data_IF_800493428180
#
_entry.id   IF_800493428180
#
_cell.length_a   1.000
_cell.length_b   1.000
_cell.length_c   1.000
_cell.angle_alpha   90.00
_cell.angle_beta   90.00
_cell.angle_gamma   90.00
#
_symmetry.space_group_name_H-M   'P 1'
#
loop_
_entity.id
_entity.type
_entity.pdbx_description
1 polymer ?
#
# COMPACT_ATOMS: atom_id res chain seq x y z
N UNK A 1 10.32 -3.37 11.26
CA UNK A 1 11.12 -3.41 10.17
C UNK A 1 11.40 -4.56 9.02
N UNK A 2 10.72 -4.60 8.33
CA UNK A 2 10.73 -5.60 7.47
C UNK A 2 11.20 -5.63 5.73
N UNK A 3 12.12 -6.17 5.33
CA UNK A 3 12.69 -5.80 3.94
C UNK A 3 12.22 -6.54 2.70
N UNK A 4 12.03 -6.06 1.69
CA UNK A 4 11.65 -6.94 0.46
C UNK A 4 12.42 -7.19 -0.32
N UNK A 5 11.97 -7.74 -1.53
CA UNK A 5 12.90 -8.56 -2.19
C UNK A 5 12.66 -8.61 -4.17
N UNK A 6 12.19 -7.51 -3.93
CA UNK A 6 11.32 -6.71 -5.23
C UNK A 6 12.69 -5.64 -5.74
N UNK A 7 13.20 -5.60 -7.02
CA UNK A 7 14.32 -4.17 -7.08
C UNK A 7 13.05 -3.22 -7.17
N UNK A 8 12.45 -2.88 -6.38
CA UNK A 8 11.65 -1.38 -6.51
C UNK A 8 12.48 -0.70 -5.00
N UNK A 9 13.01 0.14 -5.72
CA UNK A 9 14.06 0.59 -4.46
C UNK A 9 12.99 2.15 -3.84
N UNK A 10 11.40 1.54 -3.95
CA UNK A 10 10.57 2.42 -3.13
C UNK A 10 10.49 2.93 -1.59
N UNK A 11 9.12 2.67 -0.93
CA UNK A 11 9.11 3.37 0.70
C UNK A 11 9.33 2.51 1.36
N UNK A 12 9.60 2.13 2.40
CA UNK A 12 9.69 0.50 3.18
C UNK A 12 8.62 0.25 3.53
N UNK A 13 8.16 -1.11 3.16
CA UNK A 13 7.25 -2.10 3.57
C UNK A 13 6.12 -1.46 4.38
N UNK A 14 6.61 -1.16 5.22
CA UNK A 14 5.79 -1.13 6.34
C UNK A 14 5.30 1.12 6.52
N UNK A 15 5.46 1.39 5.54
CA UNK A 15 5.46 3.25 5.20
C UNK A 15 3.97 3.32 4.64
N UNK A 16 3.24 4.42 4.91
CA UNK A 16 1.92 4.82 3.80
C UNK A 16 2.70 5.92 3.23
N UNK A 17 2.75 6.19 1.73
CA UNK A 17 3.19 7.46 1.38
C UNK A 17 1.59 8.80 1.29
N UNK A 18 1.51 9.81 1.64
CA UNK A 18 0.31 10.32 1.97
C UNK A 18 0.13 10.66 0.18
N UNK A 19 -0.88 11.23 0.06
CA UNK A 19 -1.52 11.74 -0.82
C UNK A 19 -0.78 12.48 -1.63
N UNK A 20 -0.46 13.90 -0.91
CA UNK A 20 0.36 14.65 -0.96
C UNK A 20 2.07 14.36 -0.92
N UNK A 21 2.40 13.44 -0.51
CA UNK A 21 3.82 13.65 -0.50
C UNK A 21 3.93 13.35 -2.49
N UNK A 22 5.49 14.05 -2.73
CA UNK A 22 5.37 14.00 -3.65
C UNK A 22 6.57 12.70 -4.17
N UNK A 23 7.17 12.63 -2.76
CA UNK A 23 8.06 11.36 -2.91
C UNK A 23 7.83 10.22 -3.80
N UNK A 24 8.37 9.72 -4.77
CA UNK A 24 8.39 8.48 -5.80
C UNK A 24 7.72 9.15 -7.40
N UNK A 25 7.18 10.25 -7.68
CA UNK A 25 6.29 10.83 -8.25
C UNK A 25 6.73 11.44 -9.37
N UNK A 26 8.21 11.87 -9.61
CA UNK A 26 8.81 12.86 -10.46
C UNK A 26 7.73 14.03 -10.97
N UNK A 27 7.47 14.13 -11.53
CA UNK A 27 6.40 16.00 -12.11
C UNK A 27 5.13 15.56 -11.28
N UNK A 28 4.76 14.78 -10.64
CA UNK A 28 3.54 14.56 -9.61
C UNK A 28 2.85 13.20 -9.98
N UNK A 29 2.30 12.85 -8.92
CA UNK A 29 1.08 11.59 -9.26
C UNK A 29 0.40 11.83 -10.07
N UNK A 30 0.44 11.21 -11.19
CA UNK A 30 -0.52 10.63 -12.51
C UNK A 30 -0.35 11.96 -13.59
N UNK A 31 0.43 12.37 -13.53
CA UNK A 31 1.50 13.43 -14.51
C UNK A 31 2.08 12.33 -15.67
N UNK A 32 2.32 12.97 -17.07
CA UNK A 32 2.70 12.20 -17.64
C UNK A 32 4.53 12.19 -17.44
N UNK A 33 5.06 11.28 -17.30
CA UNK A 33 6.19 10.46 -16.29
C UNK A 33 6.52 10.74 -14.71
N UNK A 34 5.35 10.43 -14.35
CA UNK A 34 5.62 10.09 -13.34
C UNK A 34 5.48 8.48 -13.08
N UNK A 35 6.14 8.49 -11.58
CA UNK A 35 7.04 7.34 -11.17
C UNK A 35 8.54 7.39 -11.61
N UNK A 36 9.31 7.72 -10.62
CA UNK A 36 10.40 7.39 -11.10
C UNK A 36 10.97 5.90 -10.77
N UNK A 37 11.64 5.71 -12.21
CA UNK A 37 12.35 4.22 -12.52
C UNK A 37 13.10 3.91 -10.95
N UNK A 38 12.39 2.56 -10.72
CA UNK A 38 12.33 1.70 -9.29
C UNK A 38 11.41 2.33 -8.39
N UNK A 39 10.51 3.35 -8.42
CA UNK A 39 9.10 3.35 -7.84
C UNK A 39 8.26 2.15 -7.90
N UNK A 40 7.52 2.11 -6.46
CA UNK A 40 6.39 0.66 -6.64
C UNK A 40 5.31 1.43 -7.59
N UNK A 41 4.92 0.68 -8.50
CA UNK A 41 3.88 0.89 -9.23
C UNK A 41 2.44 0.29 -8.66
N UNK A 42 1.08 0.83 -8.67
CA UNK A 42 0.17 -0.17 -8.31
C UNK A 42 -0.18 -1.39 -8.94
N UNK A 43 -0.09 -2.56 -7.87
CA UNK A 43 -0.82 -3.91 -8.39
C UNK A 43 1.29 -3.97 -8.18
N UNK A 44 1.94 -3.34 -7.88
CA UNK A 44 3.73 -4.31 -7.97
C UNK A 44 3.10 -4.96 -6.21
N UNK A 45 4.15 -6.19 -6.46
CA UNK A 45 3.89 -7.74 -5.60
C UNK A 45 5.60 -7.48 -4.92
N UNK A 46 5.20 -7.69 -3.59
CA UNK A 46 6.49 -7.87 -2.96
C UNK A 46 6.05 -8.81 -1.81
N UNK A 47 7.01 -10.05 -1.36
CA UNK A 47 6.91 -10.75 0.00
C UNK A 47 7.90 -9.96 0.77
N UNK A 48 7.48 -9.65 1.92
CA UNK A 48 8.32 -9.09 3.12
C UNK A 48 9.17 -10.35 3.83
N UNK A 49 10.27 -9.94 4.79
CA UNK A 49 10.68 -11.06 5.62
C UNK A 49 9.94 -12.02 6.24
N UNK A 50 9.25 -12.06 6.77
CA UNK A 50 7.83 -12.28 6.97
C UNK A 50 6.97 -13.33 6.36
N UNK A 51 7.32 -13.53 5.38
CA UNK A 51 7.42 -14.39 4.11
C UNK A 51 6.20 -14.22 3.77
N UNK A 52 5.10 -12.93 4.05
CA UNK A 52 3.94 -12.63 4.18
C UNK A 52 3.93 -12.13 2.25
N UNK A 53 3.12 -12.01 1.30
CA UNK A 53 2.63 -11.38 0.05
C UNK A 53 2.31 -10.40 0.21
N UNK A 54 2.11 -9.30 -0.36
CA UNK A 54 1.80 -7.89 -0.07
C UNK A 54 2.03 -7.37 -1.45
N UNK A 55 0.65 -6.10 -1.46
CA UNK A 55 0.45 -5.39 -2.87
C UNK A 55 0.70 -4.28 -2.55
N UNK A 56 0.98 -3.27 -3.38
CA UNK A 56 1.01 -1.79 -3.32
C UNK A 56 0.04 -1.06 -3.99
N UNK A 57 -1.32 -0.57 -3.56
CA UNK A 57 -2.30 0.40 -3.55
C UNK A 57 -2.84 1.61 -3.16
N UNK A 58 -3.39 1.81 -3.85
CA UNK A 58 -3.99 3.09 -2.91
C UNK A 58 -5.38 3.25 -2.39
N UNK A 59 -6.05 4.01 -0.95
CA UNK A 59 -6.80 3.84 -0.32
C UNK A 59 -7.80 4.67 -1.36
N UNK A 60 -9.49 3.88 -1.73
CA UNK A 60 -10.16 5.00 -2.26
C UNK A 60 -11.23 5.58 -1.66
N UNK A 61 -10.97 5.29 -0.36
CA UNK A 61 -11.75 6.32 0.77
C UNK A 61 -10.46 5.65 2.29
N UNK A 62 -11.25 6.47 3.11
CA UNK A 62 -10.80 6.69 4.31
C UNK A 62 -11.08 4.88 5.42
N UNK A 63 -9.44 4.76 5.60
CA UNK A 63 -9.56 3.05 6.31
C UNK A 63 -8.79 3.78 7.65
N UNK A 64 -10.02 3.49 8.76
CA UNK A 64 -10.03 3.92 10.01
C UNK A 64 -8.57 2.19 10.38
N UNK A 65 -7.48 3.61 11.03
CA UNK A 65 -6.38 2.34 11.69
C UNK A 65 -7.42 1.17 13.06
N UNK A 66 -6.28 0.32 12.96
CA UNK A 66 -6.80 -0.68 13.86
C UNK A 66 -5.54 -1.65 14.61
N UNK A 67 -5.30 -2.16 15.67
CA UNK A 67 -4.62 -2.83 16.30
C UNK A 67 -4.56 -4.16 15.17
N UNK A 68 -3.04 -5.18 15.12
CA UNK A 68 -2.87 -6.09 14.57
C UNK A 68 -4.24 -7.10 14.69
N UNK A 69 -4.31 -7.86 13.47
CA UNK A 69 -3.40 -7.06 12.19
C UNK A 69 -3.42 -5.75 11.23
N UNK A 70 -4.46 -5.03 11.62
CA UNK A 70 -4.88 -4.02 10.99
C UNK A 70 -6.47 -3.94 10.52
N UNK A 71 -6.25 -2.99 9.74
CA UNK A 71 -7.76 -3.01 9.10
C UNK A 71 -7.91 -3.77 7.91
N UNK A 72 -8.94 -4.87 7.92
CA UNK A 72 -9.26 -5.83 6.77
C UNK A 72 -9.60 -4.63 5.82
N UNK A 73 -9.46 -5.17 4.44
CA UNK A 73 -9.31 -4.36 3.21
C UNK A 73 -10.02 -5.17 2.18
N UNK A 74 -10.90 -5.21 1.41
CA UNK A 74 -10.83 -5.17 0.23
C UNK A 74 -9.94 -4.73 -1.10
N UNK A 75 -9.51 -5.84 -1.93
CA UNK A 75 -8.35 -4.80 -2.94
C UNK A 75 -9.18 -5.33 -4.58
N UNK A 76 -9.67 -3.58 -5.36
CA UNK A 76 -10.11 -3.73 -6.39
C UNK A 76 -8.98 -3.54 -7.37
N UNK A 77 -9.45 -4.34 -8.94
CA UNK A 77 -8.47 -3.84 -9.61
C UNK A 77 -9.35 -3.74 -11.03
N UNK A 78 -9.07 -2.57 -11.80
CA UNK A 78 -10.11 -2.42 -12.63
C UNK A 78 -9.55 -2.10 -13.87
N UNK A 79 -8.19 -1.83 -13.77
CA UNK A 79 -6.73 -1.76 -14.71
C UNK A 79 -5.24 -1.91 -14.43
N UNK A 80 -4.63 -1.89 -14.77
CA UNK A 80 -3.12 -1.78 -14.92
C UNK A 80 -2.33 -0.97 -14.00
N UNK A 81 -2.87 0.53 -14.29
CA UNK A 81 -2.54 1.44 -13.20
C UNK A 81 -3.48 1.52 -12.05
N UNK A 82 -4.47 0.55 -11.81
CA UNK A 82 -5.91 0.82 -11.22
C UNK A 82 -6.41 -0.21 -9.90
N UNK A 83 -5.40 0.04 -8.63
CA UNK A 83 -5.15 -0.93 -7.80
C UNK A 83 -6.16 -0.52 -6.59
N UNK A 84 -6.91 -0.59 -6.27
CA UNK A 84 -7.45 0.40 -4.78
C UNK A 84 -7.94 -0.02 -3.86
N UNK A 85 -7.79 0.09 -2.57
CA UNK A 85 -8.34 -0.58 -1.41
C UNK A 85 -9.44 0.16 -0.58
N UNK A 86 -10.07 -0.32 0.08
CA UNK A 86 -11.07 0.08 0.85
C UNK A 86 -11.52 -0.93 2.12
N UNK A 87 -11.97 -0.58 3.26
CA UNK A 87 -12.47 -1.51 3.87
C UNK A 87 -13.12 -2.48 4.03
N UNK A 88 -12.97 -3.76 3.99
CA UNK A 88 -13.69 -4.87 2.98
C UNK A 88 -13.47 -5.90 3.35
N UNK A 89 -14.19 -7.23 3.64
CA UNK A 89 -13.65 -8.38 3.89
C UNK A 89 -13.11 -9.35 2.70
N UNK A 90 -11.53 -8.94 2.08
CA UNK A 90 -10.47 -9.27 1.20
C UNK A 90 -9.51 -10.18 1.12
N UNK A 91 -9.58 -10.31 2.59
CA UNK A 91 -8.10 -10.96 3.02
C UNK A 91 -6.83 -10.57 3.10
N UNK A 92 -7.49 -9.17 2.67
CA UNK A 92 -5.65 -8.38 2.84
C UNK A 92 -5.67 -7.29 3.85
N UNK A 93 -4.70 -6.75 4.33
CA UNK A 93 -4.72 -5.74 5.54
C UNK A 93 -4.32 -4.49 5.59
N UNK A 94 -4.54 -3.79 5.81
CA UNK A 94 -4.06 -1.90 6.02
C UNK A 94 -2.89 -2.37 7.30
N UNK A 95 -1.43 -1.71 6.98
CA UNK A 95 -0.35 -1.71 8.36
C UNK A 95 -1.56 -1.31 9.26
N UNK A 96 -1.46 -1.98 10.44
CA UNK A 96 -1.64 -1.94 12.23
C UNK A 96 -1.01 -0.18 12.35
N UNK A 97 -2.07 -0.03 13.61
CA UNK A 97 -1.79 1.05 14.71
C UNK A 97 -0.06 0.96 15.00
N UNK A 98 0.36 0.01 15.34
CA UNK A 98 1.92 -0.18 15.88
C UNK A 98 2.65 0.37 14.63
N UNK A 99 2.57 0.38 13.57
CA UNK A 99 3.20 0.58 12.29
C UNK A 99 3.02 2.14 11.68
N UNK A 100 1.79 2.50 11.41
CA UNK A 100 1.73 4.18 11.10
C UNK A 100 0.89 5.17 11.62
N UNK A 101 -0.08 4.15 13.05
CA UNK A 101 -0.39 4.93 13.87
C UNK A 101 -1.97 6.25 13.95
N UNK A 102 -2.16 6.03 12.63
CA UNK A 102 -3.25 7.05 12.41
C UNK A 102 -4.24 6.51 11.24
N UNK A 103 -5.10 6.74 10.25
CA UNK A 103 -6.15 6.66 9.28
C UNK A 103 -5.16 6.66 8.10
N UNK A 104 -5.35 5.89 7.36
CA UNK A 104 -5.57 5.99 5.93
C UNK A 104 -6.18 6.23 5.59
N UNK A 105 -6.30 7.81 4.41
CA UNK A 105 -7.39 8.24 3.96
C UNK A 105 -7.07 8.06 2.78
N UNK A 106 -8.13 8.65 1.41
CA UNK A 106 -8.24 8.90 -0.10
C UNK A 106 -7.27 9.22 -0.53
N UNK A 107 -6.70 8.13 -1.44
CA UNK A 107 -5.62 8.86 -2.06
C UNK A 107 -4.11 8.09 -1.31
N UNK A 108 -4.20 7.84 -0.12
CA UNK A 108 -3.16 7.18 0.71
C UNK A 108 -2.47 5.99 0.24
N UNK A 109 -1.12 5.67 -0.17
CA UNK A 109 -0.76 4.45 -0.74
C UNK A 109 0.03 3.55 0.04
N UNK A 110 -0.16 2.53 0.10
CA UNK A 110 0.42 1.50 0.89
C UNK A 110 0.65 -0.08 0.71
N UNK A 111 1.43 -0.75 1.03
CA UNK A 111 1.62 -2.34 1.21
C UNK A 111 0.67 -2.36 1.75
N UNK A 112 -0.75 -2.85 1.09
CA UNK A 112 -1.35 -4.12 1.43
C UNK A 112 -1.18 -5.71 2.30
N UNK A 113 -0.85 -6.11 3.13
CA UNK A 113 -0.71 -7.40 3.27
C UNK A 113 -1.81 -8.00 3.28
N UNK A 114 -1.10 -9.84 2.49
CA UNK A 114 -2.57 -10.47 2.54
C UNK A 114 -1.88 -11.91 3.64
N UNK A 115 -3.90 -11.54 4.33
CA UNK A 115 -3.54 -12.81 5.14
C UNK A 115 -4.85 -13.52 5.89
N UNK A 116 -5.12 -14.37 6.29
CA UNK A 116 -6.65 -14.70 7.22
C UNK A 116 -6.77 -13.98 8.00
N UNK A 117 -7.91 -13.66 8.74
CA UNK A 117 -8.61 -13.57 9.56
C UNK A 117 -8.26 -14.34 11.15
N UNK A 118 -8.10 -14.33 12.23
CA UNK A 118 -7.81 -15.07 13.24
C UNK A 118 -9.08 -15.61 13.67
#
# INVERSE_FOLDING_TARGET
MVFRTNPSLGPNIEQVVTADDVWYEGPGRGAAGAGQVGSPQLGDTCFGDDGRLRMWVEASGTIADAAAPGTQVSITVTGEDNVTAATGAGGWYAPPTTVYGTDILAGDRFWAAKGTAP
#
